data_IF_103953607665
#
_entry.id   IF_103953607665
#
_cell.length_a   1.000
_cell.length_b   1.000
_cell.length_c   1.000
_cell.angle_alpha   90.00
_cell.angle_beta   90.00
_cell.angle_gamma   90.00
#
_symmetry.space_group_name_H-M   'P 1'
#
loop_
_entity.id
_entity.type
_entity.pdbx_description
1 polymer ?
#
# COMPACT_ATOMS: atom_id res chain seq x y z
N UNK A 1 -6.11 14.26 24.83
CA UNK A 1 -5.25 14.24 23.41
C UNK A 1 -5.89 13.44 22.38
N UNK A 2 -6.38 14.18 21.50
CA UNK A 2 -7.49 13.70 20.37
C UNK A 2 -6.88 12.34 19.87
N UNK A 3 -7.24 11.83 19.53
CA UNK A 3 -6.06 10.11 19.15
C UNK A 3 -6.30 10.83 17.56
N UNK A 4 -5.34 10.86 16.53
CA UNK A 4 -4.91 10.63 15.41
C UNK A 4 -5.56 10.24 14.26
N UNK A 5 -6.25 10.27 13.52
CA UNK A 5 -7.26 9.00 13.11
C UNK A 5 -6.13 8.40 11.97
N UNK A 6 -5.59 7.20 11.91
CA UNK A 6 -4.83 6.42 11.22
C UNK A 6 -5.63 6.44 9.64
N UNK A 7 -4.56 6.35 8.61
CA UNK A 7 -4.82 6.56 7.03
C UNK A 7 -6.11 5.66 6.80
N UNK A 8 -6.27 4.86 7.44
CA UNK A 8 -7.20 3.65 7.13
C UNK A 8 -8.55 4.40 7.78
N UNK A 9 -8.86 5.03 8.91
CA UNK A 9 -9.77 5.52 9.59
C UNK A 9 -10.40 6.62 8.49
N UNK A 10 -9.40 7.42 8.19
CA UNK A 10 -9.37 8.08 7.32
C UNK A 10 -10.15 8.34 5.95
N UNK A 11 -9.54 6.88 5.16
CA UNK A 11 -9.92 6.49 3.61
C UNK A 11 -11.33 5.71 4.14
N UNK A 12 -11.33 4.69 5.09
CA UNK A 12 -12.73 4.45 5.25
C UNK A 12 -13.78 5.73 5.19
N UNK A 13 -13.65 6.29 5.95
CA UNK A 13 -14.58 7.65 6.68
C UNK A 13 -14.62 8.34 4.97
N UNK A 14 -13.57 8.68 4.08
CA UNK A 14 -13.79 9.11 2.75
C UNK A 14 -14.13 8.71 1.82
N UNK A 15 -13.56 7.56 1.30
CA UNK A 15 -14.22 6.60 0.64
C UNK A 15 -15.88 6.30 0.70
N UNK A 16 -16.58 6.65 1.72
CA UNK A 16 -18.09 6.47 2.44
C UNK A 16 -18.54 7.70 1.76
N UNK A 17 -18.20 8.50 1.63
CA UNK A 17 -18.51 9.98 0.71
C UNK A 17 -18.47 10.62 -0.19
N UNK A 18 -17.16 10.08 -1.39
CA UNK A 18 -17.21 10.37 -2.50
C UNK A 18 -18.61 9.80 -3.53
N UNK A 19 -19.20 10.27 -4.05
CA UNK A 19 -20.18 10.28 -5.16
C UNK A 19 -19.14 10.99 -6.48
N UNK A 20 -18.07 10.74 -7.03
CA UNK A 20 -17.45 11.11 -7.75
C UNK A 20 -18.19 11.83 -9.46
N UNK A 21 -19.10 12.08 -9.09
CA UNK A 21 -19.89 12.82 -10.10
C UNK A 21 -18.98 13.98 -10.52
N UNK A 22 -18.05 13.75 -11.14
CA UNK A 22 -17.02 15.30 -11.78
C UNK A 22 -17.90 16.18 -11.75
N UNK A 23 -17.85 17.73 -11.28
CA UNK A 23 -18.37 18.49 -10.76
C UNK A 23 -18.42 19.16 -12.08
N UNK A 24 -18.01 18.90 -13.02
CA UNK A 24 -18.69 19.75 -14.47
C UNK A 24 -19.45 18.79 -15.26
N UNK A 25 -19.35 17.48 -14.98
CA UNK A 25 -21.08 17.20 -15.46
C UNK A 25 -22.22 17.59 -14.98
N UNK A 26 -22.17 18.16 -13.66
CA UNK A 26 -23.04 18.42 -12.86
C UNK A 26 -23.55 19.50 -13.77
N UNK A 27 -22.38 20.89 -13.85
CA UNK A 27 -22.13 21.83 -14.38
C UNK A 27 -22.80 22.17 -15.58
N UNK A 28 -22.27 20.95 -16.23
CA UNK A 28 -22.77 21.04 -18.17
C UNK A 28 -24.72 20.62 -18.22
N UNK A 29 -25.22 19.95 -16.97
CA UNK A 29 -26.46 19.59 -17.01
C UNK A 29 -26.89 20.76 -16.70
N UNK A 30 -27.01 21.45 -15.53
CA UNK A 30 -27.20 22.77 -15.08
C UNK A 30 -27.25 24.00 -16.48
N UNK A 31 -26.44 23.87 -17.02
CA UNK A 31 -25.80 24.61 -18.05
C UNK A 31 -26.58 24.58 -19.18
N UNK A 32 -26.86 23.54 -19.60
CA UNK A 32 -28.10 22.89 -20.56
C UNK A 32 -29.35 23.61 -20.36
N UNK A 33 -29.89 22.87 -19.26
CA UNK A 33 -30.81 23.59 -18.46
C UNK A 33 -31.37 24.65 -19.00
N UNK A 34 -30.27 25.61 -18.26
CA UNK A 34 -30.65 27.17 -18.48
C UNK A 34 -30.66 27.67 -19.97
N UNK A 35 -29.52 26.82 -20.77
CA UNK A 35 -29.78 27.06 -22.73
C UNK A 35 -31.30 27.10 -22.81
N UNK A 36 -31.87 25.78 -22.58
CA UNK A 36 -33.26 25.40 -23.03
C UNK A 36 -34.28 26.16 -22.46
N UNK A 37 -34.21 26.39 -21.20
CA UNK A 37 -34.86 27.50 -20.50
C UNK A 37 -35.11 28.48 -21.22
N UNK A 38 -34.03 29.14 -21.56
CA UNK A 38 -34.33 30.33 -22.27
C UNK A 38 -34.20 30.55 -23.88
N UNK A 39 -34.35 29.12 -24.52
CA UNK A 39 -34.70 28.84 -25.37
C UNK A 39 -36.57 28.92 -25.61
N UNK A 40 -37.25 28.51 -24.64
CA UNK A 40 -38.59 28.74 -24.33
C UNK A 40 -38.96 29.84 -24.71
N UNK A 41 -38.78 30.77 -24.55
CA UNK A 41 -39.49 32.38 -25.16
C UNK A 41 -39.61 32.17 -26.94
N UNK A 42 -38.49 31.90 -27.22
CA UNK A 42 -38.51 31.48 -28.83
C UNK A 42 -38.96 30.62 -29.57
N UNK A 43 -39.07 29.21 -28.93
CA UNK A 43 -39.50 28.14 -29.63
C UNK A 43 -39.88 26.88 -28.48
N UNK A 44 -41.48 27.01 -28.08
CA UNK A 44 -41.70 26.40 -26.80
C UNK A 44 -41.40 24.87 -26.96
N UNK A 45 -41.96 24.35 -28.40
CA UNK A 45 -42.32 22.96 -28.68
C UNK A 45 -40.82 22.01 -28.79
N UNK A 46 -40.03 23.02 -29.54
CA UNK A 46 -38.59 22.72 -28.88
C UNK A 46 -37.98 22.11 -27.97
N UNK A 47 -38.42 23.57 -27.26
CA UNK A 47 -37.70 23.66 -25.72
C UNK A 47 -38.21 22.38 -25.11
N UNK A 48 -39.27 22.26 -25.43
CA UNK A 48 -39.91 20.50 -24.10
C UNK A 48 -39.53 19.38 -24.81
N UNK A 49 -39.24 19.12 -26.29
CA UNK A 49 -38.79 17.92 -26.18
C UNK A 49 -37.14 17.85 -26.11
N UNK A 50 -36.33 19.36 -26.23
CA UNK A 50 -35.46 18.85 -25.98
C UNK A 50 -35.34 18.92 -24.16
N UNK A 51 -35.80 19.34 -23.48
CA UNK A 51 -36.01 19.55 -21.76
C UNK A 51 -36.32 18.01 -21.32
N UNK A 52 -37.29 17.30 -22.28
CA UNK A 52 -37.58 15.58 -21.86
C UNK A 52 -36.18 14.66 -22.25
N UNK A 53 -35.40 15.22 -23.32
CA UNK A 53 -34.30 14.12 -23.63
C UNK A 53 -33.61 14.37 -22.91
N UNK A 54 -33.25 15.90 -22.63
CA UNK A 54 -32.16 15.82 -21.15
C UNK A 54 -32.16 15.46 -20.15
N UNK A 55 -33.79 15.53 -19.50
CA UNK A 55 -34.09 14.79 -18.14
C UNK A 55 -33.94 13.18 -18.16
N UNK A 56 -33.87 12.56 -19.36
CA UNK A 56 -33.77 11.03 -20.09
C UNK A 56 -32.42 10.95 -19.76
N UNK A 57 -31.62 11.30 -20.92
CA UNK A 57 -30.00 11.66 -20.19
C UNK A 57 -29.72 12.09 -19.02
N UNK A 58 -30.13 12.95 -17.99
CA UNK A 58 -29.57 13.34 -17.16
C UNK A 58 -29.91 11.69 -15.88
N UNK A 59 -30.90 11.02 -16.14
CA UNK A 59 -31.50 10.31 -15.59
C UNK A 59 -30.95 8.79 -15.91
N UNK A 60 -30.55 8.25 -16.41
CA UNK A 60 -29.68 7.27 -17.25
C UNK A 60 -28.37 7.65 -17.36
N UNK A 61 -27.73 8.38 -16.69
CA UNK A 61 -26.49 8.86 -16.11
C UNK A 61 -26.64 8.71 -14.83
N UNK A 62 -27.34 8.82 -14.10
CA UNK A 62 -27.90 8.86 -12.56
C UNK A 62 -28.07 7.72 -12.39
N UNK A 63 -28.90 6.82 -12.95
CA UNK A 63 -29.21 5.39 -12.67
C UNK A 63 -27.54 4.39 -13.12
N UNK A 64 -26.90 4.60 -14.12
CA UNK A 64 -25.48 4.22 -14.27
C UNK A 64 -24.93 4.19 -12.83
N UNK A 65 -24.47 5.60 -12.39
CA UNK A 65 -23.36 6.33 -11.64
C UNK A 65 -23.98 5.50 -10.70
N UNK A 66 -25.07 5.69 -10.11
CA UNK A 66 -25.85 5.05 -8.96
C UNK A 66 -25.47 4.04 -9.35
N UNK A 67 -26.22 3.25 -9.55
CA UNK A 67 -25.98 1.48 -9.68
C UNK A 67 -24.66 0.97 -9.44
N UNK A 68 -23.88 1.28 -10.85
CA UNK A 68 -22.54 0.77 -10.58
C UNK A 68 -21.74 1.48 -9.42
N UNK A 69 -22.05 2.74 -8.34
CA UNK A 69 -21.59 3.17 -7.08
C UNK A 69 -22.05 2.58 -5.92
N UNK A 70 -23.25 1.87 -6.33
CA UNK A 70 -23.88 1.11 -5.18
C UNK A 70 -23.40 -0.27 -5.39
N UNK A 71 -23.05 -0.99 -6.26
CA UNK A 71 -22.49 -2.27 -6.49
C UNK A 71 -21.42 -2.49 -6.26
N UNK A 72 -20.43 -1.49 -6.85
CA UNK A 72 -18.93 -1.41 -6.58
C UNK A 72 -18.85 -1.05 -5.07
N UNK A 73 -19.44 -0.28 -4.04
CA UNK A 73 -19.48 0.02 -2.67
C UNK A 73 -20.09 -1.36 -1.94
N UNK A 74 -21.04 -2.28 -2.10
CA UNK A 74 -21.37 -3.24 -1.43
C UNK A 74 -20.25 -4.36 -1.65
N UNK A 75 -19.80 -4.00 -3.04
CA UNK A 75 -18.84 -5.89 -3.81
C UNK A 75 -17.48 -4.90 -2.47
N UNK A 76 -17.13 -3.78 -2.30
CA UNK A 76 -16.23 -3.22 -1.85
C UNK A 76 -16.38 -3.84 -0.03
N UNK A 77 -17.33 -3.21 0.40
CA UNK A 77 -17.97 -3.85 2.06
C UNK A 77 -18.09 -5.29 2.00
N UNK A 78 -17.99 -5.92 1.15
CA UNK A 78 -17.47 -7.51 1.21
C UNK A 78 -15.96 -7.92 0.71
N UNK A 79 -15.26 -7.38 0.57
CA UNK A 79 -13.92 -8.11 0.18
C UNK A 79 -13.19 -7.08 0.48
N UNK A 80 -13.07 -5.83 1.40
CA UNK A 80 -12.07 -5.12 1.84
C UNK A 80 -11.62 -5.11 3.11
N UNK A 81 -12.17 -6.12 3.85
CA UNK A 81 -11.71 -6.72 5.06
C UNK A 81 -10.50 -8.03 4.87
N UNK A 82 -10.86 -8.75 3.61
CA UNK A 82 -10.01 -9.80 3.08
C UNK A 82 -8.38 -9.32 2.32
N UNK A 83 -8.93 -7.85 1.70
CA UNK A 83 -7.49 -7.39 1.14
C UNK A 83 -6.96 -6.64 2.29
N UNK A 84 -7.79 -5.74 3.39
CA UNK A 84 -6.49 -5.13 4.25
C UNK A 84 -6.29 -6.22 5.30
N UNK A 85 -6.82 -7.63 5.41
CA UNK A 85 -5.84 -8.60 6.03
C UNK A 85 -4.69 -9.75 5.00
N UNK A 86 -4.87 -9.43 3.72
CA UNK A 86 -3.57 -9.39 3.17
C UNK A 86 -2.38 -8.73 2.91
N UNK A 87 -2.94 -7.35 2.95
CA UNK A 87 -2.06 -6.59 3.28
C UNK A 87 -1.07 -6.64 4.38
N UNK A 88 -2.22 -7.02 5.57
CA UNK A 88 -1.56 -6.68 6.96
C UNK A 88 -0.56 -7.60 7.34
N UNK A 89 -1.21 -8.94 6.88
CA UNK A 89 -0.47 -10.08 6.97
C UNK A 89 0.53 -9.89 6.24
N UNK A 90 1.13 -9.61 4.99
CA UNK A 90 1.86 -9.50 3.96
C UNK A 90 2.99 -8.28 4.81
N UNK A 91 2.55 -7.39 5.17
CA UNK A 91 3.59 -6.43 6.11
C UNK A 91 4.09 -6.75 7.03
N UNK A 92 3.35 -7.20 7.78
CA UNK A 92 3.71 -8.11 9.47
C UNK A 92 4.63 -9.00 9.05
N UNK A 93 4.61 -10.20 7.70
CA UNK A 93 5.84 -11.39 7.36
C UNK A 93 6.74 -10.12 6.78
N UNK A 94 6.65 -9.20 6.27
CA UNK A 94 8.20 -8.97 5.82
C UNK A 94 8.84 -8.22 6.81
N UNK A 95 8.16 -7.00 7.70
CA UNK A 95 8.87 -6.55 8.61
C UNK A 95 9.15 -7.81 9.66
N UNK A 96 8.68 -9.11 9.96
CA UNK A 96 9.35 -10.02 10.64
C UNK A 96 10.96 -10.42 10.12
N UNK A 97 10.31 -11.21 8.56
CA UNK A 97 11.53 -11.37 8.00
C UNK A 97 12.73 -10.10 7.80
N UNK A 98 12.47 -9.34 7.89
CA UNK A 98 13.69 -7.52 7.92
C UNK A 98 14.51 -8.04 9.31
N UNK A 99 13.60 -7.98 10.22
CA UNK A 99 13.99 -8.27 11.61
C UNK A 99 14.82 -9.63 11.75
N UNK A 100 14.75 -10.41 11.30
CA UNK A 100 15.18 -11.87 11.61
C UNK A 100 16.42 -12.02 10.56
N UNK A 101 15.98 -11.69 9.24
CA UNK A 101 17.30 -12.23 8.21
C UNK A 101 17.82 -11.01 8.26
N UNK A 102 17.81 -9.86 8.06
CA UNK A 102 18.52 -8.74 7.60
C UNK A 102 19.17 -8.54 9.10
N UNK A 103 18.65 -8.59 10.23
CA UNK A 103 19.19 -8.04 11.58
C UNK A 103 19.53 -8.73 12.55
N UNK A 104 19.13 -9.87 12.62
CA UNK A 104 19.43 -10.97 13.21
C UNK A 104 18.50 -10.36 14.57
N UNK A 105 17.88 -9.55 14.41
CA UNK A 105 16.48 -9.54 16.09
C UNK A 105 16.42 -11.06 16.67
N UNK A 106 16.79 -10.83 17.82
CA UNK A 106 17.06 -12.15 18.70
C UNK A 106 16.11 -11.38 20.01
N UNK A 107 14.34 -11.28 20.20
CA UNK A 107 13.53 -10.81 21.01
C UNK A 107 13.96 -11.41 22.62
N UNK A 108 14.21 -10.72 23.73
CA UNK A 108 14.55 -10.94 25.31
C UNK A 108 13.17 -11.38 25.52
N UNK A 109 12.37 -12.82 25.60
CA UNK A 109 11.11 -12.98 26.28
C UNK A 109 11.18 -13.55 27.31
N UNK A 110 10.48 -12.90 28.73
CA UNK A 110 10.66 -13.82 29.56
C UNK A 110 9.88 -15.15 29.82
N UNK A 111 11.34 -16.43 29.53
CA UNK A 111 10.36 -17.54 30.09
C UNK A 111 9.01 -18.03 30.60
N UNK A 112 8.83 -16.90 31.74
CA UNK A 112 7.87 -17.17 32.43
C UNK A 112 6.10 -16.22 32.43
N UNK A 113 6.20 -16.28 31.04
CA UNK A 113 5.18 -14.82 30.85
C UNK A 113 3.81 -15.81 30.08
N UNK A 114 3.02 -15.81 29.99
CA UNK A 114 2.09 -16.54 29.35
C UNK A 114 1.88 -16.13 27.71
N UNK A 115 2.04 -17.68 26.94
CA UNK A 115 1.57 -17.29 25.55
C UNK A 115 1.24 -15.99 24.86
N UNK A 116 -0.02 -15.38 24.82
CA UNK A 116 -0.40 -14.54 24.34
C UNK A 116 0.24 -12.96 24.97
N UNK A 117 0.87 -12.55 26.19
CA UNK A 117 1.58 -11.86 26.78
C UNK A 117 2.60 -11.70 25.50
N UNK A 118 3.19 -13.07 25.86
CA UNK A 118 4.64 -13.47 24.67
C UNK A 118 4.65 -12.94 23.44
N UNK A 119 3.37 -12.80 22.46
CA UNK A 119 3.17 -12.53 21.58
C UNK A 119 3.45 -11.25 21.59
N UNK A 120 2.27 -10.11 22.66
CA UNK A 120 2.11 -9.04 22.55
C UNK A 120 3.49 -8.08 22.24
N UNK A 121 4.18 -8.61 23.30
CA UNK A 121 5.83 -7.99 23.97
C UNK A 121 6.70 -8.24 22.58
N UNK A 122 6.57 -9.40 21.52
CA UNK A 122 7.61 -10.02 20.77
C UNK A 122 7.07 -8.80 19.81
N UNK A 123 5.97 -8.31 19.63
CA UNK A 123 5.14 -7.54 18.19
C UNK A 123 5.84 -6.09 18.70
N UNK A 124 5.47 -5.87 20.02
CA UNK A 124 6.23 -4.46 20.72
C UNK A 124 7.74 -4.44 20.45
N UNK A 125 8.75 -5.16 21.26
CA UNK A 125 10.50 -5.12 21.05
C UNK A 125 10.24 -4.94 19.70
N UNK A 126 9.76 -6.24 18.30
CA UNK A 126 10.20 -6.14 16.64
C UNK A 126 9.70 -4.78 16.62
N UNK A 127 8.45 -3.69 17.04
CA UNK A 127 7.79 -2.50 16.61
C UNK A 127 9.13 -1.35 16.94
N UNK A 128 9.35 -1.63 18.02
CA UNK A 128 10.24 -0.87 18.56
C UNK A 128 11.74 -0.46 17.87
N UNK A 129 12.09 -2.18 17.47
CA UNK A 129 13.24 -2.25 16.77
C UNK A 129 13.66 -1.53 15.91
N UNK A 130 12.15 -1.51 14.92
CA UNK A 130 12.56 -1.82 13.37
C UNK A 130 12.08 -0.03 13.23
N UNK A 131 11.50 0.54 14.57
CA UNK A 131 11.61 2.36 14.49
C UNK A 131 12.65 2.46 14.42
N UNK A 132 13.65 2.06 15.60
CA UNK A 132 15.02 2.83 15.75
C UNK A 132 15.88 2.57 14.52
N UNK A 133 16.10 1.34 13.65
CA UNK A 133 16.13 0.91 12.71
C UNK A 133 16.27 2.41 11.46
N UNK A 134 14.62 2.95 11.36
CA UNK A 134 14.43 4.24 10.73
C UNK A 134 14.92 5.42 10.76
N UNK A 135 15.41 5.62 11.81
CA UNK A 135 16.01 6.39 12.43
C UNK A 135 17.83 6.84 11.80
N UNK A 136 18.47 5.35 11.47
CA UNK A 136 19.45 4.94 11.02
C UNK A 136 19.90 5.86 9.70
N UNK A 137 21.57 5.76 9.46
CA UNK A 137 21.36 6.51 7.90
C UNK A 137 21.82 5.60 7.34
N UNK A 138 22.09 5.70 6.12
CA UNK A 138 22.78 4.33 4.90
C UNK A 138 23.82 3.87 5.38
N UNK A 139 24.86 5.27 5.81
CA UNK A 139 25.92 4.18 6.62
C UNK A 139 26.00 3.31 7.62
N UNK A 140 25.06 3.85 8.75
CA UNK A 140 25.03 2.99 9.84
C UNK A 140 24.13 1.79 9.62
N UNK A 141 23.73 1.80 8.54
CA UNK A 141 22.38 0.24 8.10
C UNK A 141 23.60 -0.45 7.45
N UNK A 142 24.58 0.06 6.44
CA UNK A 142 25.86 -0.41 5.91
C UNK A 142 26.57 -1.48 7.03
N UNK A 143 26.67 -1.46 8.38
CA UNK A 143 27.29 -1.42 8.86
C UNK A 143 26.67 -2.62 10.16
N UNK A 144 25.30 -2.46 10.24
CA UNK A 144 24.40 -3.53 10.48
C UNK A 144 24.31 -5.11 9.62
N UNK A 145 23.97 -4.66 8.59
CA UNK A 145 24.00 -5.41 7.33
C UNK A 145 25.44 -6.89 7.15
N UNK A 146 25.15 -8.08 8.20
CA UNK A 146 26.24 -8.78 8.00
C UNK A 146 26.17 -9.65 6.68
N UNK A 147 27.50 -9.18 6.02
CA UNK A 147 27.50 -9.73 4.49
C UNK A 147 27.27 -11.47 4.38
N UNK A 148 27.85 -12.08 5.00
CA UNK A 148 27.53 -13.22 4.83
C UNK A 148 26.66 -14.43 5.22
N UNK A 149 25.44 -13.13 6.02
CA UNK A 149 24.35 -13.82 6.57
C UNK A 149 22.91 -13.40 5.59
N UNK A 150 23.36 -12.28 5.00
CA UNK A 150 22.51 -11.54 4.14
C UNK A 150 22.56 -11.78 2.55
N UNK A 151 23.83 -11.92 2.05
CA UNK A 151 24.03 -12.23 0.59
C UNK A 151 23.77 -13.08 0.09
N UNK A 152 22.94 -13.68 0.06
CA UNK A 152 22.71 -15.39 -0.45
C UNK A 152 21.04 -15.68 -0.70
N UNK A 153 20.96 -16.96 -1.66
CA UNK A 153 19.92 -17.26 -2.01
C UNK A 153 18.82 -17.70 -1.46
N UNK A 154 18.87 -17.90 -0.44
CA UNK A 154 17.53 -17.90 0.49
C UNK A 154 16.98 -16.87 0.88
N UNK A 155 17.70 -15.59 1.43
CA UNK A 155 17.16 -14.01 0.96
C UNK A 155 16.75 -13.39 -0.18
N UNK A 156 17.59 -13.93 -1.23
CA UNK A 156 17.00 -13.61 -2.51
C UNK A 156 15.34 -13.64 -2.96
N UNK A 157 15.25 -15.34 -2.86
CA UNK A 157 14.05 -15.83 -2.96
C UNK A 157 13.32 -15.70 -2.03
N UNK A 158 13.48 -15.20 -0.89
CA UNK A 158 12.45 -14.56 0.12
C UNK A 158 11.49 -13.46 0.07
N UNK A 159 12.40 -12.44 -0.24
CA UNK A 159 12.47 -10.83 -0.38
C UNK A 159 11.81 -10.55 -2.36
N UNK A 160 12.11 -12.27 -2.87
CA UNK A 160 11.03 -11.81 -4.63
C UNK A 160 9.94 -12.77 -4.65
N UNK A 161 9.67 -13.38 -3.39
CA UNK A 161 8.55 -14.41 -3.09
C UNK A 161 7.61 -13.03 -2.85
N UNK A 162 8.24 -12.42 -1.50
CA UNK A 162 7.35 -10.81 -0.92
C UNK A 162 6.78 -9.94 -1.81
N UNK A 163 7.99 -9.88 -3.10
CA UNK A 163 7.81 -8.54 -3.60
C UNK A 163 6.14 -9.03 -4.90
N UNK A 164 6.20 -9.86 -4.98
CA UNK A 164 5.03 -10.99 -5.68
C UNK A 164 3.86 -10.89 -4.96
N UNK A 165 4.41 -11.06 -3.59
CA UNK A 165 2.92 -11.16 -2.71
C UNK A 165 2.44 -9.78 -2.79
N UNK A 166 3.26 -8.64 -2.52
CA UNK A 166 2.38 -7.53 -3.33
C UNK A 166 2.34 -7.09 -4.31
N UNK A 167 2.30 -7.39 -5.27
CA UNK A 167 2.72 -7.43 -6.67
C UNK A 167 1.06 -8.06 -7.17
N UNK A 168 0.67 -9.34 -6.22
CA UNK A 168 -0.79 -10.16 -6.52
C UNK A 168 -1.96 -9.46 -6.21
N UNK A 169 -1.63 -8.45 -4.72
CA UNK A 169 -2.51 -7.48 -3.94
C UNK A 169 -2.68 -6.46 -5.22
N UNK A 170 -2.12 -6.12 -6.01
CA UNK A 170 -1.86 -4.40 -6.57
C UNK A 170 -2.51 -5.11 -7.67
N UNK A 171 -2.46 -6.79 -8.22
CA UNK A 171 -3.25 -6.57 -9.83
C UNK A 171 -4.63 -7.31 -9.50
N UNK A 172 -4.92 -7.93 -7.66
CA UNK A 172 -6.16 -8.40 -8.07
C UNK A 172 -7.17 -7.33 -8.33
N UNK A 173 -8.55 -8.05 -8.92
CA UNK A 173 -9.53 -7.41 -9.73
C UNK A 173 -9.90 -6.26 -8.68
N UNK A 174 -10.10 -6.35 -7.52
CA UNK A 174 -9.95 -5.17 -6.56
C UNK A 174 -9.45 -4.25 -5.68
N UNK A 175 -8.21 -4.07 -6.98
CA UNK A 175 -7.10 -3.21 -6.28
C UNK A 175 -7.67 -1.83 -7.05
N UNK A 176 -8.62 -1.87 -7.96
CA UNK A 176 -9.28 -0.83 -8.43
C UNK A 176 -9.96 0.19 -6.72
N UNK A 177 -10.26 -0.50 -6.04
CA UNK A 177 -10.72 0.02 -4.83
C UNK A 177 -10.10 0.80 -3.49
N UNK A 178 -8.90 0.48 -3.80
CA UNK A 178 -7.59 0.51 -2.97
C UNK A 178 -7.36 2.34 -3.36
N UNK A 179 -6.84 2.95 -1.76
CA UNK A 179 -7.28 4.35 -2.10
C UNK A 179 -5.62 4.49 -2.88
N UNK A 180 -5.69 5.55 -3.42
CA UNK A 180 -4.50 5.77 -4.20
C UNK A 180 -3.30 5.83 -3.82
N UNK A 181 -3.36 6.29 -2.25
CA UNK A 181 -1.88 6.44 -1.26
C UNK A 181 -1.14 5.51 -1.03
N UNK A 182 -2.70 4.50 -0.96
CA UNK A 182 -2.25 2.54 -0.48
C UNK A 182 -1.59 2.32 -1.48
N UNK A 183 -1.82 2.19 -2.77
CA UNK A 183 -1.34 1.66 -4.04
C UNK A 183 0.04 2.46 -4.21
N UNK A 184 0.48 3.76 -3.96
CA UNK A 184 1.68 4.04 -4.38
C UNK A 184 2.39 3.74 -2.89
N UNK A 185 1.72 3.60 -2.08
CA UNK A 185 2.84 3.02 -1.06
C UNK A 185 2.99 1.01 -1.19
N UNK A 186 2.55 0.56 -1.50
CA UNK A 186 2.21 -0.94 -1.88
C UNK A 186 3.05 -1.21 -3.28
N UNK A 187 3.14 -0.06 -4.30
CA UNK A 187 4.09 -0.09 -5.46
C UNK A 187 5.69 0.11 -5.03
N UNK A 188 5.52 0.99 -4.30
CA UNK A 188 7.37 1.77 -3.49
C UNK A 188 7.92 0.45 -2.93
N UNK A 189 6.89 -0.11 -2.02
CA UNK A 189 7.31 -1.34 -1.34
C UNK A 189 7.74 -2.49 -1.98
N UNK A 190 7.15 -3.01 -3.24
CA UNK A 190 7.03 -3.96 -4.42
C UNK A 190 8.63 -3.22 -5.37
N UNK A 191 8.55 -2.38 -5.31
CA UNK A 191 10.00 -1.78 -5.87
C UNK A 191 11.00 -1.79 -5.21
N UNK A 192 10.85 -1.36 -4.02
CA UNK A 192 12.29 -1.43 -2.98
C UNK A 192 12.00 -2.79 -2.37
N UNK A 193 11.59 -4.10 -2.67
CA UNK A 193 12.06 -5.43 -2.60
C UNK A 193 12.70 -5.72 -3.94
N UNK A 194 12.26 -5.55 -5.04
CA UNK A 194 12.91 -6.01 -6.35
C UNK A 194 14.42 -5.32 -6.47
N UNK A 195 14.44 -3.96 -5.94
CA UNK A 195 15.79 -3.40 -5.98
C UNK A 195 16.72 -3.86 -4.90
N UNK A 196 16.29 -3.87 -4.04
CA UNK A 196 17.18 -5.44 -3.07
C UNK A 196 17.82 -7.07 -3.15
N UNK A 197 16.64 -7.33 -3.96
CA UNK A 197 16.66 -8.73 -4.82
C UNK A 197 17.95 -8.41 -5.90
N UNK A 198 18.31 -7.15 -6.15
CA UNK A 198 19.13 -6.88 -7.28
C UNK A 198 20.27 -6.57 -6.88
N UNK A 199 20.24 -5.76 -5.31
CA UNK A 199 21.28 -5.41 -4.74
C UNK A 199 22.22 -6.88 -4.30
N UNK A 200 21.23 -7.94 -4.14
CA UNK A 200 21.81 -9.18 -3.34
C UNK A 200 22.46 -9.94 -4.38
N UNK A 201 21.90 -10.15 -6.01
CA UNK A 201 22.43 -10.55 -7.39
C UNK A 201 23.89 -9.77 -7.34
N UNK A 202 23.40 -8.25 -7.52
CA UNK A 202 24.55 -7.52 -7.74
C UNK A 202 25.93 -7.81 -6.50
N UNK A 203 25.77 -7.98 -5.53
CA UNK A 203 26.64 -8.89 -4.56
C UNK A 203 27.48 -10.09 -4.94
N UNK A 204 26.53 -11.04 -5.68
CA UNK A 204 27.06 -12.73 -5.75
C UNK A 204 27.82 -12.61 -7.15
N UNK A 205 27.51 -11.22 -8.26
CA UNK A 205 28.38 -11.31 -8.94
C UNK A 205 29.43 -11.26 -8.50
N UNK A 206 30.02 -10.45 -7.34
CA UNK A 206 31.26 -10.35 -6.55
C UNK A 206 32.28 -11.87 -6.81
N UNK A 207 31.58 -13.09 -6.60
CA UNK A 207 32.48 -14.80 -6.58
C UNK A 207 32.47 -15.18 -7.96
N UNK A 208 31.59 -14.07 -8.88
CA UNK A 208 31.54 -14.98 -10.67
C UNK A 208 32.83 -13.95 -11.39
N UNK A 209 33.18 -12.65 -11.22
CA UNK A 209 33.74 -11.50 -11.57
C UNK A 209 34.68 -11.48 -10.85
N UNK A 210 35.99 -12.01 -10.44
CA UNK A 210 36.78 -11.62 -9.67
C UNK A 210 37.46 -10.72 -9.63
N UNK A 211 38.15 -10.03 -10.79
CA UNK A 211 38.56 -8.88 -11.25
C UNK A 211 38.26 -7.77 -10.79
N UNK A 212 36.70 -7.56 -10.28
CA UNK A 212 36.01 -6.39 -9.79
C UNK A 212 35.34 -6.96 -8.59
N UNK A 213 35.54 -7.87 -8.15
CA UNK A 213 35.58 -8.20 -6.79
C UNK A 213 34.88 -7.02 -5.68
N UNK A 214 35.74 -6.23 -5.24
CA UNK A 214 35.69 -5.24 -4.51
C UNK A 214 34.69 -4.47 -5.00
N UNK A 215 34.38 -3.85 -6.39
CA UNK A 215 33.46 -2.91 -6.71
C UNK A 215 32.09 -3.49 -6.78
N UNK A 216 31.78 -4.93 -7.16
CA UNK A 216 30.30 -5.29 -6.92
C UNK A 216 30.07 -6.15 -5.15
N UNK A 217 31.04 -6.11 -4.50
CA UNK A 217 30.42 -6.31 -3.56
C UNK A 217 29.95 -5.06 -2.70
N UNK A 218 31.30 -3.97 -3.12
CA UNK A 218 30.39 -2.49 -2.07
C UNK A 218 29.00 -1.80 -2.56
N UNK A 219 28.95 -2.34 -3.80
CA UNK A 219 28.42 -1.92 -5.06
C UNK A 219 26.33 -2.45 -4.28
N UNK A 220 26.70 -3.82 -3.92
CA UNK A 220 25.88 -4.54 -3.53
C UNK A 220 25.70 -4.27 -2.08
N UNK A 221 26.19 -4.17 -1.18
CA UNK A 221 26.17 -3.24 0.09
C UNK A 221 25.78 -2.32 0.32
N UNK A 222 25.85 -0.96 -0.79
CA UNK A 222 25.73 -0.11 -0.67
C UNK A 222 23.73 0.35 -1.19
N UNK A 223 23.92 -0.35 -2.28
CA UNK A 223 22.53 -0.57 -2.77
C UNK A 223 21.38 -1.49 -2.22
N UNK A 224 22.12 -2.41 -1.31
CA UNK A 224 20.93 -3.05 -0.41
C UNK A 224 20.73 -1.65 0.88
N UNK A 225 21.31 -1.17 1.46
CA UNK A 225 21.44 -0.61 2.48
C UNK A 225 20.27 0.73 2.01
N UNK A 226 20.42 1.23 1.02
CA UNK A 226 19.28 1.73 0.19
C UNK A 226 18.36 1.62 0.22
N UNK A 227 18.02 0.55 -0.32
CA UNK A 227 16.68 -0.06 -0.48
C UNK A 227 16.06 -0.73 0.91
N UNK A 228 17.00 -0.64 1.78
CA UNK A 228 16.32 -1.23 3.15
C UNK A 228 15.77 0.27 3.96
N UNK A 229 16.30 1.20 3.84
CA UNK A 229 15.95 2.67 4.16
C UNK A 229 14.41 2.87 3.56
N UNK A 230 14.49 2.82 2.19
CA UNK A 230 12.88 2.83 2.17
C UNK A 230 12.12 2.03 2.12
N UNK A 231 12.23 1.06 2.07
CA UNK A 231 11.41 -0.75 2.67
C UNK A 231 11.24 -0.26 4.31
N UNK A 232 12.06 0.15 5.31
CA UNK A 232 11.89 0.15 6.62
C UNK A 232 10.48 0.76 6.43
N UNK A 233 10.97 2.80 5.81
CA UNK A 233 10.02 4.08 5.69
C UNK A 233 8.89 3.39 5.81
N UNK A 234 8.61 2.59 4.48
CA UNK A 234 6.81 2.50 4.02
C UNK A 234 6.83 1.15 4.74
N UNK A 235 7.23 0.63 5.39
CA UNK A 235 6.66 -0.60 6.58
C UNK A 235 6.44 -0.15 7.64
N UNK A 236 6.83 1.13 7.87
CA UNK A 236 7.06 2.19 9.21
C UNK A 236 5.15 2.88 9.07
N UNK A 237 5.33 3.61 8.01
CA UNK A 237 4.21 4.35 7.04
C UNK A 237 2.68 3.54 7.46
N UNK A 238 3.42 2.15 6.42
CA UNK A 238 2.17 1.42 6.88
C UNK A 238 1.20 0.59 8.00
N UNK A 239 2.36 0.49 8.88
CA UNK A 239 1.98 0.30 10.11
C UNK A 239 1.40 1.23 10.89
N UNK A 240 1.62 2.78 10.65
CA UNK A 240 1.22 4.09 11.35
C UNK A 240 -0.24 4.13 10.77
N UNK A 241 -0.48 3.89 9.03
CA UNK A 241 -1.68 3.66 8.54
C UNK A 241 -3.10 2.88 9.09
N UNK A 242 -2.26 1.85 10.08
CA UNK A 242 -2.90 0.57 10.55
C UNK A 242 -3.30 -0.53 9.49
N UNK A 243 -2.41 -1.26 8.96
CA UNK A 243 -1.93 -2.03 7.98
C UNK A 243 -0.83 -2.75 8.80
N UNK A 244 -0.43 -3.08 10.33
CA UNK A 244 0.19 -4.19 10.61
C UNK A 244 -0.26 -4.64 11.83
N UNK A 245 -1.53 -4.07 12.52
CA UNK A 245 -2.77 -4.55 13.41
C UNK A 245 -2.65 -6.13 13.78
N UNK A 246 -2.33 -7.01 14.14
CA UNK A 246 -2.57 -8.59 14.65
C UNK A 246 -4.14 -8.34 14.44
N UNK A 247 -4.73 -9.18 13.55
CA UNK A 247 -5.49 -9.65 13.19
C UNK A 247 -6.38 -10.31 13.98
N UNK A 248 -7.42 -9.41 14.86
CA UNK A 248 -8.44 -10.07 15.55
C UNK A 248 -9.18 -11.25 15.06
N UNK A 249 -8.94 -12.45 15.22
CA UNK A 249 -9.52 -13.73 14.90
C UNK A 249 -10.64 -13.64 15.98
N UNK A 250 -11.96 -13.42 15.03
CA UNK A 250 -12.91 -13.60 15.42
C UNK A 250 -13.91 -14.59 15.25
#
# INVERSE_FOLDING_TARGET
MAKEKSLKEKLEKKMLTKSDIPIIVLLTVLFSFFVIWRLRVYSPDLSLNLFSELIGVAFTLFIIDTLLVRSKNKLWKLVHKDIDYLISRNVNRLRDGIATRVFKFEPDLDSQVSFNEKIEALSKERADFLAEMDELDKDELIIKIKENDFFNQENYDYFDEKAEDFWEILNMKYSEYLAPELVSELIELHTGLKDLCSAIRQHAKSDILKENKDYYRSLGVESAAQSLVVIIENLNQLKAAGYSENAKVS
#
